data_IF_195740472366
#
_entry.id   IF_195740472366
#
_cell.length_a   1.000
_cell.length_b   1.000
_cell.length_c   1.000
_cell.angle_alpha   90.00
_cell.angle_beta   90.00
_cell.angle_gamma   90.00
#
_symmetry.space_group_name_H-M   'P 1'
#
loop_
_entity.id
_entity.type
_entity.pdbx_description
1 polymer ?
#
# COMPACT_ATOMS: atom_id res chain seq x y z
N UNK A 1 4.84 5.00 -20.86
CA UNK A 1 4.26 5.60 -19.76
C UNK A 1 4.17 4.57 -18.50
N UNK A 2 4.58 4.53 -17.28
CA UNK A 2 4.44 3.65 -16.11
C UNK A 2 3.28 3.46 -15.74
N UNK A 3 2.74 1.95 -15.86
CA UNK A 3 1.59 1.57 -15.32
C UNK A 3 1.74 0.91 -13.74
N UNK A 4 0.60 1.20 -13.28
CA UNK A 4 0.41 1.37 -11.89
C UNK A 4 0.27 0.03 -11.28
N UNK A 5 1.24 -0.54 -10.78
CA UNK A 5 0.96 -2.17 -10.46
C UNK A 5 0.73 -2.43 -9.01
N UNK A 6 0.62 -3.96 -8.32
CA UNK A 6 0.19 -3.93 -6.99
C UNK A 6 2.09 -3.47 -6.43
N UNK A 7 2.55 -3.84 -6.53
CA UNK A 7 3.99 -3.76 -6.62
C UNK A 7 3.91 -2.13 -5.62
N UNK A 8 4.44 -1.64 -6.82
CA UNK A 8 4.15 0.03 -6.11
C UNK A 8 2.97 0.28 -5.50
N UNK A 9 1.89 -0.11 -5.51
CA UNK A 9 1.09 0.40 -4.77
C UNK A 9 1.47 -0.14 -3.10
N UNK A 10 1.96 -1.17 -2.43
CA UNK A 10 2.24 -1.50 -1.60
C UNK A 10 3.84 -1.32 -1.10
N UNK A 11 4.83 -0.67 -2.34
CA UNK A 11 5.58 0.05 -1.60
C UNK A 11 5.51 1.65 -1.59
N UNK A 12 4.72 2.39 -1.74
CA UNK A 12 4.40 3.71 -1.26
C UNK A 12 3.46 3.35 -0.32
N UNK A 13 2.78 2.37 -0.47
CA UNK A 13 1.89 2.30 0.95
C UNK A 13 2.95 2.38 2.06
N UNK A 14 3.47 1.28 2.10
CA UNK A 14 4.90 1.37 3.48
C UNK A 14 5.40 2.39 3.50
N UNK A 15 5.83 3.36 2.75
CA UNK A 15 6.57 4.84 2.84
C UNK A 15 5.52 5.28 3.22
N UNK A 16 4.10 5.30 2.97
CA UNK A 16 3.31 6.51 3.96
C UNK A 16 2.75 5.68 4.96
N UNK A 17 2.96 4.50 5.56
CA UNK A 17 2.61 4.20 6.61
C UNK A 17 3.49 4.49 7.74
N UNK A 18 4.96 4.61 7.10
CA UNK A 18 6.18 4.99 8.27
C UNK A 18 6.23 6.81 8.47
N UNK A 19 5.60 7.38 7.19
CA UNK A 19 5.23 8.90 7.73
C UNK A 19 4.49 9.56 8.54
N UNK A 20 3.30 8.56 8.39
CA UNK A 20 1.57 9.16 8.70
C UNK A 20 1.27 8.23 10.15
N UNK A 21 2.13 7.12 10.05
CA UNK A 21 1.26 6.18 10.89
C UNK A 21 -0.14 5.63 10.27
N UNK A 22 -0.67 4.56 10.96
CA UNK A 22 -1.61 3.86 10.63
C UNK A 22 -2.98 4.53 10.68
N UNK A 23 -2.96 5.54 11.88
CA UNK A 23 -4.20 6.43 11.30
C UNK A 23 -4.43 7.29 10.51
N UNK A 24 -2.35 7.97 10.29
CA UNK A 24 -2.79 8.64 8.69
C UNK A 24 -2.74 8.13 7.54
N UNK A 25 -2.32 6.47 7.48
CA UNK A 25 -2.91 5.87 6.15
C UNK A 25 -4.09 5.64 5.66
N UNK A 26 -4.64 6.67 4.71
CA UNK A 26 -5.48 7.10 4.19
C UNK A 26 -5.54 6.23 1.90
N UNK A 27 -6.33 5.34 1.27
CA UNK A 27 -6.67 5.46 0.53
C UNK A 27 -6.30 6.81 -0.45
N UNK A 28 -7.05 8.09 -0.11
CA UNK A 28 -6.99 9.21 -0.55
C UNK A 28 -5.26 9.50 -0.52
N UNK A 29 -4.76 9.56 0.53
CA UNK A 29 -3.28 9.45 0.55
C UNK A 29 -2.21 8.90 0.23
N UNK A 30 -2.58 7.87 0.12
CA UNK A 30 -2.01 7.02 -0.91
C UNK A 30 -2.23 7.40 -2.27
N UNK A 31 -3.23 7.57 -2.96
CA UNK A 31 -3.15 7.62 -4.24
C UNK A 31 -2.49 9.16 -4.68
N UNK A 32 -2.72 10.23 -3.74
CA UNK A 32 -2.00 11.74 -3.79
C UNK A 32 -0.12 11.46 -3.89
N UNK A 33 0.11 10.42 -2.81
CA UNK A 33 1.68 10.34 -3.24
C UNK A 33 2.27 9.61 -4.19
N UNK A 34 1.29 8.51 -4.83
CA UNK A 34 1.63 7.78 -5.86
C UNK A 34 1.73 8.59 -7.00
N UNK A 35 0.55 9.85 -7.00
CA UNK A 35 -0.19 10.65 -8.46
C UNK A 35 -0.95 10.16 -9.33
N UNK A 36 -1.57 8.85 -8.42
CA UNK A 36 -2.54 8.57 -9.38
C UNK A 36 -4.06 8.94 -8.66
N UNK A 37 -5.19 9.02 -9.51
CA UNK A 37 -6.54 9.42 -8.68
C UNK A 37 -7.08 8.07 -8.40
N UNK A 38 -8.27 8.12 -6.98
CA UNK A 38 -8.61 7.30 -5.79
C UNK A 38 -9.06 5.59 -7.13
N UNK A 39 -10.02 6.34 -8.01
CA UNK A 39 -10.73 5.19 -9.18
C UNK A 39 -9.33 4.65 -9.46
N UNK A 40 -8.02 4.91 -9.97
CA UNK A 40 -7.51 4.38 -10.45
C UNK A 40 -6.47 3.20 -8.90
N UNK A 41 -6.23 3.95 -8.03
CA UNK A 41 -5.87 3.12 -6.88
C UNK A 41 -6.87 1.46 -6.29
N UNK A 42 -8.29 2.34 -6.71
CA UNK A 42 -9.00 1.68 -6.29
C UNK A 42 -9.32 -0.03 -7.07
N UNK A 43 -8.59 -0.06 -8.27
CA UNK A 43 -8.45 -1.37 -8.54
C UNK A 43 -7.13 -2.11 -8.15
N UNK A 44 -6.41 -1.66 -7.33
CA UNK A 44 -5.57 -2.47 -6.43
C UNK A 44 -6.08 -2.85 -4.80
N UNK A 45 -6.64 -1.42 -4.24
CA UNK A 45 -7.48 -1.30 -3.38
C UNK A 45 -8.10 -1.14 -2.77
N UNK A 46 -8.88 -1.48 -2.39
CA UNK A 46 -10.96 -1.13 -2.22
C UNK A 46 -11.25 0.02 -1.18
N UNK A 47 -10.48 -0.74 0.41
CA UNK A 47 -10.61 0.85 1.02
C UNK A 47 -9.05 0.71 2.24
N UNK A 48 -9.24 1.13 2.85
CA UNK A 48 -8.54 0.81 4.07
C UNK A 48 -7.88 -0.24 3.91
N UNK A 49 -8.97 -1.25 4.93
CA UNK A 49 -9.00 -2.09 5.32
C UNK A 49 -8.09 -3.42 4.33
N UNK A 50 -8.22 -3.67 3.16
CA UNK A 50 -8.12 -4.50 2.38
C UNK A 50 -6.30 -3.82 2.13
N UNK A 51 -6.18 -2.57 2.10
CA UNK A 51 -4.45 -1.94 2.38
C UNK A 51 -4.09 -2.83 3.20
N UNK A 52 -4.21 -2.64 4.66
CA UNK A 52 -3.89 -2.98 5.63
C UNK A 52 -3.32 -4.21 5.72
N UNK A 53 -4.57 -5.10 5.25
CA UNK A 53 -4.24 -6.37 4.89
C UNK A 53 -3.40 -6.84 3.81
N UNK A 54 -3.16 -6.19 2.90
CA UNK A 54 -1.94 -6.60 1.67
C UNK A 54 -0.49 -5.94 2.60
N UNK A 55 -0.32 -4.79 3.17
CA UNK A 55 0.87 -4.43 3.75
C UNK A 55 0.99 -5.69 4.96
N UNK A 56 0.02 -6.26 5.08
CA UNK A 56 0.29 -7.34 6.86
C UNK A 56 0.75 -8.63 5.61
N UNK A 57 0.60 -8.89 4.97
CA UNK A 57 0.79 -10.08 3.76
C UNK A 57 2.29 -9.84 3.66
N UNK A 58 2.50 -8.56 3.03
CA UNK A 58 3.67 -8.26 2.52
C UNK A 58 4.64 -8.21 4.13
N UNK A 59 4.96 -7.94 4.96
CA UNK A 59 5.96 -7.73 5.73
C UNK A 59 5.49 -9.52 6.49
N UNK A 60 4.42 -10.08 6.38
CA UNK A 60 4.83 -11.70 6.80
C UNK A 60 5.33 -12.21 6.06
N UNK A 61 5.47 -12.34 4.64
CA UNK A 61 6.10 -13.06 3.74
C UNK A 61 7.58 -13.15 3.61
N UNK A 62 7.64 -11.44 3.87
CA UNK A 62 9.18 -11.04 4.51
C UNK A 62 9.86 -11.63 5.62
N UNK A 63 9.25 -12.02 6.54
CA UNK A 63 9.62 -12.00 7.79
C UNK A 63 9.47 -13.96 7.45
N UNK A 64 8.57 -14.57 6.94
CA UNK A 64 8.99 -15.74 7.27
C UNK A 64 10.25 -16.17 6.41
N UNK A 65 10.60 -16.14 5.44
CA UNK A 65 11.70 -15.75 4.89
C UNK A 65 12.43 -16.28 5.57
N UNK A 66 12.99 -15.44 6.83
CA UNK A 66 13.97 -15.33 7.63
C UNK A 66 13.90 -16.34 8.69
N UNK A 67 12.61 -17.16 8.73
CA UNK A 67 12.54 -17.55 9.84
C UNK A 67 12.92 -19.21 9.51
N UNK A 68 13.15 -19.21 8.46
CA UNK A 68 13.92 -20.35 7.78
C UNK A 68 15.43 -20.84 8.51
#
# INVERSE_FOLDING_TARGET
>A
MAKLDKEQVIDNALILLNEVGIEGLTTRKLAQKIGVEQPTLYWHVKNKRALLDALAETILQKHHHHVL
#
